data_IF_841616323219
#
_entry.id   IF_841616323219
#
_cell.length_a   1.000
_cell.length_b   1.000
_cell.length_c   1.000
_cell.angle_alpha   90.00
_cell.angle_beta   90.00
_cell.angle_gamma   90.00
#
_symmetry.space_group_name_H-M   'P 1'
#
loop_
_entity.id
_entity.type
_entity.pdbx_description
1 polymer ?
#
# COMPACT_ATOMS: atom_id res chain seq x y z
N UNK A 1 3.37 -22.08 -26.20
CA UNK A 1 4.03 -21.01 -25.37
C UNK A 1 2.96 -21.67 -24.22
N UNK A 2 3.48 -21.37 -22.91
CA UNK A 2 3.57 -21.97 -21.37
C UNK A 2 1.31 -21.09 -21.04
N UNK A 3 0.55 -21.70 -20.46
CA UNK A 3 -0.77 -20.59 -20.06
C UNK A 3 -0.45 -20.21 -19.00
N UNK A 4 -0.70 -19.15 -18.25
CA UNK A 4 -0.47 -18.79 -17.26
C UNK A 4 -1.99 -17.93 -16.55
N UNK A 5 -2.16 -18.25 -15.50
CA UNK A 5 -3.11 -17.47 -14.97
C UNK A 5 -2.55 -16.54 -13.60
N UNK A 6 -2.63 -15.29 -14.04
CA UNK A 6 -2.50 -13.90 -13.09
C UNK A 6 -3.37 -13.45 -12.32
N UNK A 7 -3.18 -13.84 -11.11
CA UNK A 7 -3.58 -13.47 -9.81
C UNK A 7 -2.93 -11.76 -9.64
N UNK A 8 -3.83 -10.62 -9.88
CA UNK A 8 -3.18 -9.22 -9.71
C UNK A 8 -3.49 -8.67 -8.14
N UNK A 9 -3.34 -8.11 -7.24
CA UNK A 9 -3.73 -7.03 -6.15
C UNK A 9 -2.79 -6.36 -5.73
N UNK A 10 -3.43 -4.93 -6.14
CA UNK A 10 -2.24 -3.76 -5.87
C UNK A 10 -2.83 -3.70 -4.47
N UNK A 11 -1.89 -3.22 -3.57
CA UNK A 11 -1.78 -3.46 -1.83
C UNK A 11 -0.66 -2.38 -1.19
N UNK A 12 -1.45 -1.74 -0.29
CA UNK A 12 -0.73 -0.89 0.29
C UNK A 12 -1.35 -1.08 2.18
N UNK A 13 0.08 -1.63 2.86
CA UNK A 13 -0.37 -1.97 4.61
C UNK A 13 0.53 -1.16 4.75
N UNK A 14 -0.18 -0.97 6.07
CA UNK A 14 0.98 -0.71 7.48
C UNK A 14 1.10 -1.43 8.40
N UNK A 15 2.53 -1.42 8.66
CA UNK A 15 2.98 -2.33 10.22
C UNK A 15 2.40 -1.89 11.48
N UNK A 16 1.74 -2.72 11.74
CA UNK A 16 1.35 -1.98 13.45
C UNK A 16 2.01 -3.00 14.35
N UNK A 17 2.43 -2.68 15.77
CA UNK A 17 2.54 -3.40 16.90
C UNK A 17 1.21 -3.35 18.12
N UNK A 18 0.92 -4.86 17.92
CA UNK A 18 -0.57 -4.79 18.74
C UNK A 18 -0.10 -4.73 20.14
N UNK A 19 -1.44 -4.16 21.01
CA UNK A 19 -1.15 -4.55 22.50
C UNK A 19 -0.61 -5.88 22.99
N UNK A 20 -0.67 -6.83 22.21
CA UNK A 20 -0.15 -8.42 21.97
C UNK A 20 1.56 -8.50 22.22
N UNK A 21 2.39 -7.23 21.64
CA UNK A 21 3.49 -7.46 20.99
C UNK A 21 3.81 -7.75 19.49
N UNK A 22 2.83 -8.51 18.84
CA UNK A 22 2.87 -8.83 17.52
C UNK A 22 2.42 -8.03 16.30
N UNK A 23 3.59 -8.24 15.52
CA UNK A 23 3.41 -7.25 14.18
C UNK A 23 2.41 -7.36 13.62
N UNK A 24 1.30 -6.51 13.05
CA UNK A 24 0.44 -6.48 11.69
C UNK A 24 0.67 -5.78 11.15
N UNK A 25 0.19 -6.38 9.80
CA UNK A 25 0.24 -5.69 8.42
C UNK A 25 -1.30 -5.06 8.29
N UNK A 26 -2.02 -4.01 8.29
CA UNK A 26 -3.41 -3.74 7.98
C UNK A 26 -3.19 -2.60 6.95
N UNK A 27 -4.34 -2.52 5.98
CA UNK A 27 -4.63 -1.69 4.68
C UNK A 27 -4.95 -0.74 5.42
N UNK A 28 -5.10 0.76 4.69
CA UNK A 28 -5.13 1.80 5.31
C UNK A 28 -7.24 2.19 6.40
N UNK A 29 -7.66 1.39 5.61
CA UNK A 29 -9.17 1.26 6.52
C UNK A 29 -9.53 0.59 7.79
N UNK A 30 -7.94 -0.25 7.77
CA UNK A 30 -8.36 -0.85 9.22
C UNK A 30 -9.00 -2.44 8.85
N UNK A 31 -9.66 -3.02 7.73
CA UNK A 31 -10.26 -3.86 7.45
C UNK A 31 -9.42 -5.09 6.42
N UNK A 32 -8.46 -4.86 5.59
CA UNK A 32 -7.58 -5.61 4.87
C UNK A 32 -6.39 -5.69 5.76
N UNK A 33 -6.17 -7.01 5.70
CA UNK A 33 -4.75 -7.95 6.42
C UNK A 33 -3.82 -8.36 5.78
N UNK A 34 -2.84 -8.00 5.45
CA UNK A 34 -1.17 -8.83 4.26
C UNK A 34 -1.52 -10.26 5.17
N UNK A 35 -1.64 -11.24 5.97
CA UNK A 35 -1.74 -12.39 5.87
C UNK A 35 -3.03 -12.97 5.92
N UNK A 36 -3.71 -12.47 6.09
CA UNK A 36 -5.24 -12.91 5.36
C UNK A 36 -5.25 -12.80 4.11
N UNK A 37 -4.84 -11.83 3.50
CA UNK A 37 -4.93 -11.64 1.76
C UNK A 37 -3.78 -12.42 1.28
N UNK A 38 -2.94 -12.49 1.57
CA UNK A 38 -1.70 -13.43 1.36
C UNK A 38 -2.47 -15.38 0.87
N UNK A 39 -2.52 -15.47 2.37
CA UNK A 39 -3.43 -17.07 2.47
C UNK A 39 -4.59 -17.04 1.65
N UNK A 40 -5.67 -16.31 1.28
CA UNK A 40 -6.28 -16.37 0.64
C UNK A 40 -6.14 -16.32 -1.06
N UNK A 41 -5.02 -15.57 -1.66
CA UNK A 41 -4.04 -15.61 -2.42
C UNK A 41 -3.72 -17.03 -3.32
N UNK A 42 -3.29 -17.04 -2.19
CA UNK A 42 -2.03 -18.52 -2.25
C UNK A 42 -2.80 -19.98 -2.19
N UNK A 43 -4.05 -20.05 -1.53
CA UNK A 43 -5.22 -21.07 -0.81
C UNK A 43 -6.28 -21.29 -1.82
N UNK A 44 -6.57 -20.39 -2.45
CA UNK A 44 -8.11 -19.73 -3.03
C UNK A 44 -8.10 -19.42 -4.15
N UNK A 45 -7.26 -18.02 -4.66
CA UNK A 45 -7.30 -17.15 -6.03
C UNK A 45 -6.73 -18.05 -7.00
N UNK A 46 -5.28 -18.34 -6.50
CA UNK A 46 -4.37 -18.58 -7.47
C UNK A 46 -4.60 -20.26 -8.25
N UNK A 47 -5.78 -20.91 -7.39
CA UNK A 47 -6.37 -22.17 -7.71
C UNK A 47 -7.61 -22.31 -8.15
N UNK A 48 -8.16 -21.06 -8.68
CA UNK A 48 -9.58 -20.69 -9.40
C UNK A 48 -9.48 -21.97 -10.62
N UNK A 49 -8.16 -21.91 -11.71
CA UNK A 49 -8.50 -22.37 -12.86
C UNK A 49 -7.98 -24.18 -12.39
N UNK A 50 -7.69 -24.58 -11.19
CA UNK A 50 -8.04 -25.69 -10.97
C UNK A 50 -8.92 -26.55 -10.44
N UNK A 51 -10.15 -25.66 -10.57
CA UNK A 51 -11.64 -26.13 -10.52
C UNK A 51 -12.21 -26.91 -11.50
N UNK A 52 -12.84 -27.92 -11.30
CA UNK A 52 -13.47 -28.63 -12.46
C UNK A 52 -14.29 -28.14 -13.31
N UNK A 53 -14.97 -26.99 -12.90
CA UNK A 53 -15.61 -25.90 -13.52
C UNK A 53 -14.71 -25.26 -14.63
N UNK A 54 -14.07 -24.89 -14.07
CA UNK A 54 -13.30 -24.14 -14.55
C UNK A 54 -12.18 -25.13 -15.98
N UNK A 55 -11.89 -26.05 -15.55
CA UNK A 55 -10.96 -27.07 -16.43
C UNK A 55 -12.27 -27.36 -17.75
N UNK A 56 -13.82 -27.69 -17.20
CA UNK A 56 -14.52 -28.44 -18.51
C UNK A 56 -14.32 -26.83 -19.32
N UNK A 57 -14.73 -25.52 -19.00
CA UNK A 57 -14.57 -24.70 -19.84
C UNK A 57 -13.57 -24.46 -20.43
N UNK A 58 -12.06 -24.27 -20.21
CA UNK A 58 -10.98 -24.10 -20.79
C UNK A 58 -10.79 -25.23 -21.91
N UNK A 59 -11.01 -26.63 -21.39
CA UNK A 59 -11.36 -27.81 -22.26
C UNK A 59 -12.36 -27.75 -23.58
N UNK A 60 -13.62 -26.84 -23.42
CA UNK A 60 -14.37 -26.52 -24.58
C UNK A 60 -14.15 -25.73 -25.25
N UNK A 61 -12.96 -24.43 -24.90
CA UNK A 61 -12.80 -23.63 -25.94
C UNK A 61 -11.26 -23.83 -26.58
N UNK A 62 -10.95 -25.53 -26.37
CA UNK A 62 -9.76 -25.87 -26.67
C UNK A 62 -8.58 -25.74 -26.36
N UNK A 63 -8.57 -25.54 -24.81
CA UNK A 63 -7.26 -25.62 -23.88
C UNK A 63 -7.60 -26.93 -23.38
N UNK A 64 -6.36 -27.51 -23.36
CA UNK A 64 -6.17 -29.02 -22.79
C UNK A 64 -4.56 -28.61 -22.11
N UNK A 65 -4.48 -27.70 -22.12
CA UNK A 65 -2.95 -27.66 -20.97
C UNK A 65 -3.22 -27.44 -19.85
N UNK A 66 -2.40 -27.72 -18.99
CA UNK A 66 -1.71 -27.34 -17.36
C UNK A 66 -1.64 -25.38 -17.50
N UNK A 67 -3.02 -25.20 -16.73
CA UNK A 67 -2.60 -23.50 -16.75
C UNK A 67 -1.70 -23.45 -15.08
N UNK A 68 -0.52 -22.80 -15.17
CA UNK A 68 0.07 -22.09 -14.18
C UNK A 68 -0.18 -20.58 -13.61
N UNK A 69 -0.67 -21.18 -12.23
CA UNK A 69 -0.84 -20.04 -11.16
C UNK A 69 0.35 -19.03 -11.11
N UNK A 70 -0.25 -17.33 -10.79
CA UNK A 70 0.90 -16.28 -10.94
C UNK A 70 0.40 -15.56 -9.77
N UNK A 71 1.29 -14.94 -8.59
CA UNK A 71 0.98 -14.00 -8.31
C UNK A 71 1.71 -12.45 -7.97
N UNK A 72 0.90 -12.13 -8.33
CA UNK A 72 1.63 -10.24 -8.66
C UNK A 72 0.96 -9.76 -7.93
N UNK A 73 1.38 -9.17 -6.57
CA UNK A 73 0.82 -8.51 -5.58
C UNK A 73 2.37 -6.96 -5.21
N UNK A 74 1.56 -6.31 -6.28
CA UNK A 74 2.76 -4.72 -6.23
C UNK A 74 1.75 -3.95 -4.97
N UNK A 75 2.77 -3.28 -4.39
CA UNK A 75 2.40 -2.08 -4.14
C UNK A 75 3.37 -1.39 -2.79
N UNK A 76 3.22 -0.76 -1.84
CA UNK A 76 3.67 -0.45 -0.36
C UNK A 76 3.97 -1.01 1.02
N UNK A 77 4.67 -1.48 1.15
CA UNK A 77 4.80 -1.56 3.37
C UNK A 77 4.84 -0.21 3.36
N UNK A 78 4.05 0.06 4.44
CA UNK A 78 4.53 1.38 5.68
C UNK A 78 4.70 1.19 6.44
N UNK A 79 5.84 2.15 7.32
CA UNK A 79 6.80 1.53 8.60
C UNK A 79 6.37 2.48 9.54
N UNK A 80 5.92 2.67 10.92
CA UNK A 80 6.03 3.75 11.17
C UNK A 80 7.08 4.24 12.36
N UNK A 81 6.89 5.22 12.12
CA UNK A 81 7.97 6.96 12.25
C UNK A 81 8.25 6.77 13.86
N UNK A 82 7.25 6.63 14.63
CA UNK A 82 7.65 6.17 15.97
C UNK A 82 8.20 4.98 16.44
N UNK A 83 8.20 4.42 15.70
CA UNK A 83 9.17 2.96 16.02
C UNK A 83 9.57 2.17 14.88
N UNK A 84 10.22 1.26 15.04
CA UNK A 84 11.16 0.26 14.66
C UNK A 84 10.49 -0.75 14.29
N UNK A 85 10.18 -1.44 13.53
CA UNK A 85 9.56 -2.57 13.17
C UNK A 85 11.09 -3.85 12.69
N UNK A 86 11.26 -4.70 13.08
CA UNK A 86 12.32 -6.15 12.81
C UNK A 86 12.28 -5.89 11.55
N UNK A 87 11.21 -6.26 10.73
CA UNK A 87 11.33 -6.80 9.43
C UNK A 87 9.91 -7.29 8.69
N UNK A 88 10.08 -6.92 7.74
CA UNK A 88 9.05 -7.68 6.68
C UNK A 88 8.35 -8.82 6.73
N UNK A 89 7.40 -8.86 6.26
CA UNK A 89 6.76 -10.55 6.47
C UNK A 89 7.43 -11.56 5.66
N UNK A 90 7.88 -12.71 5.73
CA UNK A 90 8.75 -13.32 5.09
C UNK A 90 8.74 -13.22 3.48
N UNK A 91 7.24 -13.51 3.03
CA UNK A 91 6.94 -13.40 1.64
C UNK A 91 6.80 -12.25 0.92
N UNK A 92 7.64 -11.39 1.62
CA UNK A 92 7.59 -9.95 0.97
C UNK A 92 9.23 -9.83 0.34
N UNK A 93 9.72 -9.58 -0.89
CA UNK A 93 10.95 -9.20 -1.57
C UNK A 93 11.73 -8.48 -0.46
N UNK A 94 12.73 -8.57 -0.38
CA UNK A 94 13.72 -7.61 0.60
C UNK A 94 13.65 -6.06 -0.15
N UNK A 95 13.89 -6.22 -1.45
CA UNK A 95 13.53 -4.79 -2.24
C UNK A 95 12.48 -4.22 -2.59
N UNK A 96 11.24 -4.03 -1.38
CA UNK A 96 10.16 -4.29 -1.52
C UNK A 96 10.29 -2.99 -1.33
N UNK A 97 8.71 -1.87 -2.08
CA UNK A 97 8.75 -1.09 -2.06
C UNK A 97 8.42 -0.50 -0.67
N UNK A 98 8.94 0.75 0.07
CA UNK A 98 8.64 1.23 1.32
C UNK A 98 8.30 2.74 1.45
N UNK A 99 7.37 2.92 2.30
CA UNK A 99 6.79 4.27 2.56
C UNK A 99 6.82 4.47 4.77
N UNK A 100 6.53 5.07 4.94
CA UNK A 100 6.40 5.98 6.42
C UNK A 100 4.91 6.22 6.47
N UNK A 101 4.62 5.79 8.22
CA UNK A 101 2.91 6.03 8.33
C UNK A 101 3.30 6.96 9.41
N UNK A 102 2.53 7.78 10.35
CA UNK A 102 2.18 8.41 11.56
C UNK A 102 1.27 8.85 11.76
N UNK A 103 0.94 9.25 12.69
CA UNK A 103 -0.31 9.63 13.01
C UNK A 103 -0.81 10.97 12.77
N UNK A 104 -1.58 11.71 12.93
CA UNK A 104 -1.95 13.11 12.55
C UNK A 104 -1.40 13.90 13.69
N UNK A 105 -0.96 13.68 15.02
CA UNK A 105 -0.25 14.38 15.88
C UNK A 105 1.06 14.74 15.50
N UNK A 106 1.41 13.72 15.14
CA UNK A 106 2.77 13.50 14.75
C UNK A 106 3.24 14.49 13.84
N UNK A 107 1.90 14.09 12.51
CA UNK A 107 2.18 14.51 11.36
C UNK A 107 2.10 16.04 11.67
N UNK A 108 0.87 16.96 11.99
CA UNK A 108 1.07 18.43 12.51
C UNK A 108 2.45 19.01 12.95
N UNK A 109 3.70 18.05 13.71
CA UNK A 109 4.49 18.66 13.72
C UNK A 109 5.56 18.64 12.98
N UNK A 110 5.58 18.02 11.16
CA UNK A 110 6.32 17.94 10.66
C UNK A 110 6.59 18.94 9.57
N UNK A 111 7.85 19.32 9.09
CA UNK A 111 7.75 20.18 7.85
C UNK A 111 7.24 19.57 6.82
N UNK A 112 5.89 19.70 6.24
CA UNK A 112 5.26 19.53 4.98
C UNK A 112 5.34 20.22 3.97
N UNK A 113 5.90 21.50 3.76
CA UNK A 113 6.70 22.03 2.66
C UNK A 113 6.66 21.21 1.39
N UNK A 114 7.56 20.56 1.51
CA UNK A 114 7.20 19.23 0.56
C UNK A 114 6.43 18.29 0.10
N UNK A 115 4.91 18.55 0.87
CA UNK A 115 4.03 16.96 0.80
C UNK A 115 3.17 17.81 0.10
N UNK A 116 2.50 16.44 -0.89
CA UNK A 116 1.55 16.64 -1.46
C UNK A 116 0.18 15.32 -1.28
N UNK A 117 -0.62 16.05 -1.17
CA UNK A 117 -1.89 15.23 -0.99
C UNK A 117 -1.85 14.32 -2.58
N UNK A 118 -1.90 12.67 -2.39
CA UNK A 118 -2.08 11.76 -3.48
C UNK A 118 -3.64 11.20 -3.34
N UNK A 119 -4.36 11.24 -4.67
CA UNK A 119 -5.65 10.58 -4.13
C UNK A 119 -5.25 9.17 -4.64
N UNK A 120 -6.37 8.19 -4.50
CA UNK A 120 -6.06 6.58 -5.14
C UNK A 120 -5.54 6.74 -6.18
N UNK A 121 -5.95 7.32 -7.59
CA UNK A 121 -5.29 7.25 -8.66
C UNK A 121 -3.92 6.94 -8.93
N UNK A 122 -2.91 8.09 -8.05
CA UNK A 122 -1.84 8.95 -7.83
C UNK A 122 -1.11 7.43 -6.87
N UNK A 123 -1.67 6.80 -6.37
CA UNK A 123 -0.78 5.48 -5.46
C UNK A 123 -0.14 4.35 -6.17
N UNK A 124 0.14 4.47 -7.55
CA UNK A 124 0.29 3.25 -8.51
C UNK A 124 1.50 4.09 -8.95
N UNK A 125 1.86 4.79 -9.03
CA UNK A 125 3.51 5.88 -9.11
C UNK A 125 3.86 6.52 -8.97
N UNK A 126 5.59 6.72 -9.12
CA UNK A 126 5.92 7.92 -8.49
C UNK A 126 5.45 9.27 -8.94
N UNK A 127 5.72 9.89 -8.01
CA UNK A 127 4.71 11.48 -8.06
C UNK A 127 5.93 12.91 -8.32
N UNK A 128 6.08 13.76 -9.54
CA UNK A 128 6.64 14.74 -10.19
C UNK A 128 5.70 15.39 -10.41
N UNK A 129 6.35 16.95 -10.52
CA UNK A 129 5.67 18.07 -10.42
C UNK A 129 6.98 19.60 -10.86
N UNK A 130 6.52 20.19 -11.70
CA UNK A 130 7.29 21.68 -11.73
C UNK A 130 7.06 22.31 -11.04
N UNK A 131 5.97 22.43 -10.65
CA UNK A 131 5.36 23.70 -9.66
C UNK A 131 5.74 23.34 -8.15
N UNK A 132 6.21 24.34 -7.40
CA UNK A 132 6.16 24.17 -5.88
C UNK A 132 5.26 23.14 -5.36
N UNK A 133 5.38 22.56 -4.30
CA UNK A 133 4.28 21.92 -3.38
C UNK A 133 3.26 23.08 -2.76
N UNK A 134 2.17 23.13 -2.65
CA UNK A 134 1.33 23.78 -1.89
C UNK A 134 1.06 23.45 -0.71
N UNK A 135 1.49 24.02 0.16
CA UNK A 135 1.43 23.91 1.83
C UNK A 135 0.02 23.57 2.78
N UNK A 136 -0.61 24.72 1.69
CA UNK A 136 -1.47 25.04 1.83
C UNK A 136 -3.28 24.14 1.92
N UNK A 137 -2.54 23.22 0.68
CA UNK A 137 -3.23 21.81 0.25
C UNK A 137 -2.35 20.70 0.81
N UNK A 138 -1.63 20.63 1.69
CA UNK A 138 -1.11 20.14 2.55
C UNK A 138 -2.02 19.97 4.21
N UNK A 139 -2.18 20.96 4.60
CA UNK A 139 -2.58 21.49 5.55
C UNK A 139 -4.26 21.20 5.55
N UNK A 140 -4.87 21.54 4.59
CA UNK A 140 -6.01 21.41 4.36
C UNK A 140 -6.39 19.56 3.84
N UNK A 141 -4.93 18.83 3.64
CA UNK A 141 -5.38 17.83 3.49
C UNK A 141 -5.59 16.89 4.80
N UNK A 142 -4.80 17.28 6.18
CA UNK A 142 -4.41 17.08 7.13
C UNK A 142 -5.58 17.09 7.82
N UNK A 143 -6.17 18.67 8.00
CA UNK A 143 -7.37 18.73 8.63
C UNK A 143 -8.67 17.87 8.20
N UNK A 144 -8.74 17.28 6.68
CA UNK A 144 -9.64 16.76 6.49
C UNK A 144 -9.45 14.94 7.38
N UNK A 145 -7.72 14.54 7.77
CA UNK A 145 -7.83 13.38 8.12
C UNK A 145 -8.28 13.97 9.76
N UNK A 146 -8.63 14.51 10.33
CA UNK A 146 -9.28 15.00 11.34
C UNK A 146 -10.57 14.91 11.55
N UNK A 147 -11.06 15.99 10.59
CA UNK A 147 -12.77 16.57 10.29
C UNK A 147 -13.53 14.57 10.10
N UNK A 148 -12.82 13.99 9.39
CA UNK A 148 -13.11 12.83 8.46
C UNK A 148 -12.58 11.89 8.90
N UNK A 149 -12.09 11.31 9.94
CA UNK A 149 -11.04 10.16 10.05
C UNK A 149 -10.76 9.47 9.17
N UNK A 150 -10.36 9.60 7.62
CA UNK A 150 -9.79 9.29 6.68
C UNK A 150 -8.27 9.14 6.15
N UNK A 151 -7.51 8.22 6.59
CA UNK A 151 -6.33 8.27 6.25
C UNK A 151 -6.21 9.04 4.57
N UNK A 152 -5.02 9.90 4.67
CA UNK A 152 -4.42 10.52 3.65
C UNK A 152 -2.94 10.10 3.40
N UNK A 153 -2.87 9.73 1.88
CA UNK A 153 -1.37 9.40 1.49
C UNK A 153 -0.71 10.68 0.97
N UNK A 154 0.15 11.42 1.16
CA UNK A 154 1.15 12.02 0.55
C UNK A 154 2.42 11.66 -0.12
N UNK A 155 2.84 12.32 -0.94
CA UNK A 155 4.29 12.26 -1.56
C UNK A 155 5.17 13.59 -0.92
N UNK A 156 6.23 12.99 -0.55
CA UNK A 156 7.49 13.97 0.21
C UNK A 156 8.46 14.06 -0.90
N UNK A 157 7.89 15.17 -1.72
CA UNK A 157 8.92 15.51 -2.52
C UNK A 157 10.18 16.63 -2.37
N UNK A 158 11.68 16.10 -2.86
CA UNK A 158 12.58 17.29 -3.08
C UNK A 158 12.76 17.63 -4.30
N UNK A 159 13.24 19.02 -4.34
CA UNK A 159 13.72 19.90 -5.38
C UNK A 159 14.41 19.00 -6.22
N UNK A 160 15.09 18.50 -7.37
CA UNK A 160 16.33 18.44 -8.02
C UNK A 160 16.57 19.39 -8.91
N UNK A 161 18.16 19.97 -8.53
CA UNK A 161 18.84 21.19 -8.83
C UNK A 161 18.90 20.99 -10.52
N UNK A 162 18.82 20.09 -10.89
CA UNK A 162 19.56 19.71 -12.17
C UNK A 162 18.12 19.68 -12.88
N UNK A 163 17.06 19.56 -12.99
CA UNK A 163 15.86 19.30 -13.80
C UNK A 163 14.74 20.79 -13.19
N UNK A 164 14.92 21.32 -12.47
CA UNK A 164 14.47 22.29 -11.88
C UNK A 164 12.69 21.83 -11.64
N UNK A 165 12.89 20.17 -11.25
CA UNK A 165 11.57 19.60 -10.99
C UNK A 165 11.64 19.30 -9.33
N UNK A 166 10.35 18.97 -9.00
CA UNK A 166 9.95 18.34 -7.80
C UNK A 166 9.72 16.99 -8.01
N UNK A 167 10.43 15.53 -7.03
CA UNK A 167 10.33 14.62 -7.28
C UNK A 167 10.19 13.52 -6.29
N UNK A 168 9.44 12.87 -6.29
CA UNK A 168 9.31 12.10 -4.89
C UNK A 168 10.44 11.22 -4.21
N UNK A 169 11.05 11.51 -3.29
CA UNK A 169 11.71 10.91 -2.37
C UNK A 169 11.12 10.07 -1.18
N UNK A 170 9.57 10.33 -0.84
CA UNK A 170 9.55 9.05 -0.05
C UNK A 170 8.05 9.79 -0.13
N UNK A 171 7.07 8.30 0.74
CA UNK A 171 5.79 8.30 0.84
C UNK A 171 5.35 8.19 2.22
N UNK A 172 4.61 8.74 2.86
CA UNK A 172 3.50 9.04 4.08
C UNK A 172 2.37 8.83 4.47
N UNK A 173 1.92 7.87 5.04
CA UNK A 173 0.34 7.93 5.32
C UNK A 173 0.32 8.69 6.53
N UNK A 174 -0.42 9.50 6.68
CA UNK A 174 -1.08 10.12 8.29
C UNK A 174 -2.59 9.53 8.34
N UNK A 175 -2.32 8.88 9.52
CA UNK A 175 -3.59 8.07 10.44
C UNK A 175 -4.53 8.67 11.48
N UNK A 176 -6.01 8.58 10.91
CA UNK A 176 -6.84 9.22 12.08
C UNK A 176 -5.94 8.72 13.73
N UNK A 177 -6.16 9.13 14.86
CA UNK A 177 -6.21 9.17 15.87
C UNK A 177 -6.47 7.44 16.53
N UNK A 178 -7.73 7.45 16.15
CA UNK A 178 -8.28 6.10 16.45
C UNK A 178 -7.93 4.68 15.61
N UNK A 179 -7.39 5.14 14.39
CA UNK A 179 -6.51 3.92 13.77
C UNK A 179 -5.14 3.18 14.45
N UNK A 180 -5.15 2.11 14.00
CA UNK A 180 -6.83 1.04 13.32
C UNK A 180 -8.03 0.53 14.49
N UNK A 181 -8.12 1.10 15.13
CA UNK A 181 -9.05 1.08 16.16
C UNK A 181 -9.33 -0.14 16.71
N UNK A 182 -10.54 -0.24 17.56
CA UNK A 182 -10.29 -0.87 19.05
C UNK A 182 -10.18 -2.65 18.44
N UNK A 183 -9.81 -3.43 18.77
CA UNK A 183 -9.33 -5.08 18.49
C UNK A 183 -8.94 -4.86 17.69
N UNK A 184 -7.52 -4.16 17.22
CA UNK A 184 -6.78 -4.53 15.87
C UNK A 184 -5.38 -5.01 16.47
#
# INVERSE_FOLDING_TARGET
>A
GQLEHHEIAIKFYLGFVTEANQIRWYGPNARDRLDLKTERLLNHQSRLCQRPEAQGLLASVGVCETVTPRIFMPGYLFYPVAQTLPEAPAQVPREHLKGHWMRLDQARQENISGWVPLFKPDWIGPWAQSAEPDMALARAALDRVESAGIPQMFAVLNRRPESDRWVEASRVFVMPPQWPGAGA
#
